data_IF_820310595630
#
_entry.id   IF_820310595630
#
_cell.length_a   1.000
_cell.length_b   1.000
_cell.length_c   1.000
_cell.angle_alpha   90.00
_cell.angle_beta   90.00
_cell.angle_gamma   90.00
#
_symmetry.space_group_name_H-M   'P 1'
#
loop_
_entity.id
_entity.type
_entity.pdbx_description
1 polymer ?
#
# COMPACT_ATOMS: atom_id res chain seq x y z
N UNK A 1 0.93 6.27 -7.35
CA UNK A 1 1.38 6.61 -5.69
C UNK A 1 2.66 7.15 -5.58
N UNK A 2 3.79 5.89 -6.41
CA UNK A 2 5.49 7.12 -6.45
C UNK A 2 5.85 8.40 -6.01
N UNK A 3 4.60 9.14 -6.68
CA UNK A 3 5.27 10.60 -6.69
C UNK A 3 4.75 11.48 -5.59
N UNK A 4 3.90 10.62 -4.58
CA UNK A 4 3.19 11.14 -3.47
C UNK A 4 4.55 11.22 -2.72
N UNK A 5 4.98 12.27 -2.36
CA UNK A 5 5.88 12.52 -1.55
C UNK A 5 5.84 13.62 -0.01
N UNK A 6 6.11 12.78 0.74
CA UNK A 6 5.90 13.50 2.60
C UNK A 6 5.96 14.87 2.48
N UNK A 7 4.10 15.22 2.73
CA UNK A 7 4.20 16.55 2.75
C UNK A 7 3.39 16.97 1.51
N UNK A 8 3.09 16.58 0.24
CA UNK A 8 2.99 17.12 -0.83
C UNK A 8 1.27 16.80 -1.03
N UNK A 9 0.21 17.25 -1.38
CA UNK A 9 -0.94 17.45 -1.67
C UNK A 9 -1.34 16.60 -2.24
N UNK A 10 -2.58 15.55 -2.07
CA UNK A 10 -2.85 14.38 -3.50
C UNK A 10 -3.45 14.98 -4.03
N UNK A 11 -3.91 15.89 -3.45
CA UNK A 11 -4.48 17.00 -4.99
C UNK A 11 -4.23 17.90 -5.95
N UNK A 12 -3.01 18.38 -5.60
CA UNK A 12 -1.84 19.16 -6.20
C UNK A 12 -1.17 17.73 -7.14
N UNK A 13 -0.29 16.70 -6.74
CA UNK A 13 -0.31 15.56 -7.24
C UNK A 13 -1.39 15.10 -8.59
N UNK A 14 -2.53 14.79 -8.34
CA UNK A 14 -3.54 14.50 -9.10
C UNK A 14 -3.95 15.97 -9.86
N UNK A 15 -3.84 16.77 -9.86
CA UNK A 15 -3.81 18.14 -10.98
C UNK A 15 -2.89 17.70 -11.84
N UNK A 16 -1.52 17.69 -11.37
CA UNK A 16 0.06 17.29 -12.53
C UNK A 16 0.13 16.56 -12.95
N UNK A 17 -0.62 15.20 -12.86
CA UNK A 17 -0.58 13.53 -13.17
C UNK A 17 -1.20 13.17 -13.97
N UNK A 18 -2.64 13.62 -13.99
CA UNK A 18 -3.81 12.93 -14.28
C UNK A 18 -3.58 13.56 -16.18
N UNK A 19 -2.87 14.19 -16.27
CA UNK A 19 -2.71 14.64 -18.17
C UNK A 19 -1.63 14.22 -18.31
N UNK A 20 -0.71 13.13 -17.86
CA UNK A 20 0.32 12.51 -18.21
C UNK A 20 0.18 11.27 -18.47
N UNK A 21 -0.80 10.51 -18.38
CA UNK A 21 -1.28 9.43 -18.72
C UNK A 21 -1.45 9.48 -20.03
N UNK A 22 -1.39 7.92 -20.69
CA UNK A 22 -1.51 7.71 -21.91
C UNK A 22 -3.15 7.19 -22.28
N UNK A 23 -3.94 8.25 -22.18
CA UNK A 23 -5.46 7.83 -21.92
C UNK A 23 -6.05 9.14 -22.82
N UNK A 24 -6.62 8.67 -23.63
CA UNK A 24 -7.08 9.84 -24.47
C UNK A 24 -8.58 11.19 -23.87
N UNK A 25 -8.69 10.72 -22.42
CA UNK A 25 -8.92 11.41 -21.87
C UNK A 25 -8.70 11.57 -20.28
N UNK A 26 -8.70 12.76 -19.60
CA UNK A 26 -7.96 12.67 -18.34
C UNK A 26 -8.39 11.58 -17.40
N UNK A 27 -7.75 11.15 -16.64
CA UNK A 27 -7.97 10.17 -15.42
C UNK A 27 -9.13 11.26 -14.41
N UNK A 28 -10.22 10.62 -14.09
CA UNK A 28 -11.27 11.81 -13.09
C UNK A 28 -10.40 10.77 -12.02
N UNK A 29 -9.87 11.30 -10.69
CA UNK A 29 -9.55 10.66 -9.36
C UNK A 29 -10.43 11.06 -8.30
N UNK A 30 -11.48 12.16 -8.51
CA UNK A 30 -12.70 12.37 -7.67
C UNK A 30 -12.53 13.31 -6.65
N UNK A 31 -11.83 14.67 -6.90
CA UNK A 31 -11.60 15.66 -6.65
C UNK A 31 -11.74 17.40 -7.23
N UNK A 32 -12.04 17.04 -8.98
CA UNK A 32 -11.93 18.06 -9.78
C UNK A 32 -12.39 19.18 -9.52
N UNK A 33 -13.89 18.94 -9.14
CA UNK A 33 -14.63 20.04 -8.61
C UNK A 33 -14.15 20.31 -7.10
N UNK A 34 -14.40 19.47 -6.05
CA UNK A 34 -13.76 20.02 -4.59
C UNK A 34 -12.58 20.70 -4.81
N UNK A 35 -11.35 20.23 -5.73
CA UNK A 35 -10.37 21.25 -5.82
C UNK A 35 -10.14 22.47 -6.37
N UNK A 36 -11.30 23.21 -6.45
CA UNK A 36 -11.49 24.62 -7.42
C UNK A 36 -11.59 25.18 -6.14
N UNK A 37 -12.14 24.69 -4.76
CA UNK A 37 -13.00 25.30 -4.15
C UNK A 37 -11.75 25.34 -2.44
N UNK A 38 -11.71 26.61 -2.08
CA UNK A 38 -10.80 26.82 -0.81
C UNK A 38 -11.56 26.30 0.18
N UNK A 39 -10.70 26.10 1.05
CA UNK A 39 -11.30 24.98 2.59
C UNK A 39 -12.37 25.40 3.45
N UNK A 40 -12.65 27.10 3.14
CA UNK A 40 -13.34 27.92 4.26
C UNK A 40 -14.60 28.23 3.76
N UNK A 41 -14.92 28.17 1.80
CA UNK A 41 -15.80 27.71 1.01
C UNK A 41 -16.49 26.12 1.77
N UNK A 42 -16.12 24.86 1.93
CA UNK A 42 -16.81 23.56 2.39
C UNK A 42 -16.90 23.69 3.30
N UNK A 43 -18.00 24.06 4.36
CA UNK A 43 -18.53 24.08 5.59
C UNK A 43 -18.67 22.28 6.12
N UNK A 44 -19.02 21.37 5.46
CA UNK A 44 -18.56 20.11 5.12
C UNK A 44 -17.53 19.25 6.04
N UNK A 45 -16.46 20.29 5.08
CA UNK A 45 -14.85 19.76 5.34
C UNK A 45 -14.55 18.79 4.29
N UNK A 46 -15.82 18.40 3.33
CA UNK A 46 -15.24 17.37 2.14
C UNK A 46 -14.67 17.31 1.33
N UNK A 47 -13.49 17.32 1.11
CA UNK A 47 -12.37 17.19 0.14
C UNK A 47 -12.40 16.20 -1.44
N UNK A 48 -13.58 15.50 -0.93
CA UNK A 48 -13.19 14.98 -2.52
C UNK A 48 -14.93 14.73 -3.26
N UNK A 49 -15.12 14.87 -4.38
CA UNK A 49 -16.49 15.19 -4.88
C UNK A 49 -17.29 13.92 -4.59
N UNK A 50 -17.07 12.49 -4.19
CA UNK A 50 -17.87 11.57 -4.03
C UNK A 50 -18.20 11.46 -2.66
N UNK A 51 -17.46 12.34 -1.87
CA UNK A 51 -17.51 12.72 -0.40
C UNK A 51 -18.97 13.67 -0.09
N UNK A 52 -18.48 15.13 -0.65
CA UNK A 52 -19.84 15.74 -1.15
C UNK A 52 -21.11 15.15 -1.31
N UNK A 53 -21.05 14.21 -2.61
CA UNK A 53 -22.03 13.54 -3.42
C UNK A 53 -22.87 12.65 -2.22
N UNK A 54 -22.17 11.77 -1.90
CA UNK A 54 -22.72 10.91 -0.77
C UNK A 54 -22.86 11.54 0.96
N UNK A 55 -22.64 12.70 1.23
CA UNK A 55 -22.71 13.42 2.52
C UNK A 55 -24.27 14.03 2.22
N UNK A 56 -24.24 14.82 1.14
CA UNK A 56 -26.32 15.03 0.56
C UNK A 56 -26.82 14.62 0.74
N UNK A 57 -26.67 13.44 0.02
CA UNK A 57 -27.59 12.04 -0.48
C UNK A 57 -28.12 11.34 1.17
N UNK A 58 -27.30 11.27 2.05
CA UNK A 58 -27.33 10.88 3.15
C UNK A 58 -28.57 11.16 3.98
N UNK A 59 -29.50 10.01 4.21
CA UNK A 59 -30.75 9.46 4.70
C UNK A 59 -30.21 9.56 6.28
N UNK A 60 -29.99 8.99 6.54
CA UNK A 60 -29.37 8.40 7.76
C UNK A 60 -28.75 8.97 8.78
N UNK A 61 -28.50 10.01 9.65
CA UNK A 61 -28.35 10.52 10.19
C UNK A 61 -27.44 11.73 9.37
N UNK A 62 -28.07 12.68 9.15
CA UNK A 62 -27.60 13.40 8.09
C UNK A 62 -26.85 14.61 8.59
N UNK A 63 -26.17 14.92 7.85
CA UNK A 63 -25.06 16.16 8.67
C UNK A 63 -25.98 17.72 8.59
N UNK A 64 -25.89 17.82 10.21
CA UNK A 64 -26.83 19.18 10.19
C UNK A 64 -26.43 20.47 9.21
N UNK A 65 -24.69 20.60 8.62
CA UNK A 65 -24.05 21.69 7.60
C UNK A 65 -24.85 21.70 6.38
N UNK A 66 -25.87 20.47 6.09
CA UNK A 66 -26.03 20.26 4.50
C UNK A 66 -27.16 20.53 3.86
N UNK A 67 -28.08 20.97 5.07
CA UNK A 67 -29.37 21.31 4.49
C UNK A 67 -29.26 22.69 3.92
N UNK A 68 -28.97 23.45 4.77
CA UNK A 68 -28.45 25.02 4.55
C UNK A 68 -27.60 25.12 3.94
N UNK A 69 -26.98 24.35 2.98
CA UNK A 69 -25.24 25.13 2.54
C UNK A 69 -25.84 25.62 0.94
N UNK A 70 -24.89 26.28 0.78
CA UNK A 70 -25.03 27.36 -0.79
C UNK A 70 -24.80 26.18 -1.45
N UNK A 71 -23.92 24.71 -1.32
CA UNK A 71 -23.52 24.46 -2.13
C UNK A 71 -24.08 22.99 -2.27
N UNK A 72 -25.04 22.63 -2.27
CA UNK A 72 -26.33 21.60 -2.13
C UNK A 72 -26.46 21.36 -3.00
N UNK A 73 -26.88 22.39 -3.87
CA UNK A 73 -27.58 22.15 -5.31
C UNK A 73 -26.14 21.33 -5.75
N UNK A 74 -25.05 21.76 -6.18
CA UNK A 74 -23.60 21.63 -6.82
C UNK A 74 -23.51 19.87 -6.70
N UNK A 75 -23.40 19.77 -4.58
CA UNK A 75 -23.09 18.52 -4.43
C UNK A 75 -24.12 17.30 -4.82
N UNK A 76 -25.48 17.69 -5.30
CA UNK A 76 -26.48 16.88 -5.82
C UNK A 76 -25.87 16.38 -7.81
N UNK A 77 -25.28 17.41 -8.35
CA UNK A 77 -24.29 17.20 -9.57
C UNK A 77 -23.41 16.46 -9.49
N UNK A 78 -22.59 16.33 -8.38
CA UNK A 78 -21.45 15.17 -8.35
C UNK A 78 -21.73 13.35 -8.04
N UNK A 79 -21.28 12.72 -8.67
CA UNK A 79 -21.11 11.33 -8.76
C UNK A 79 -21.37 11.10 -7.45
N UNK A 80 -21.94 9.73 -6.66
CA UNK A 80 -21.82 9.40 -5.57
C UNK A 80 -21.39 8.25 -6.26
N UNK A 81 -20.35 7.79 -7.04
CA UNK A 81 -19.67 6.46 -7.77
C UNK A 81 -18.46 6.96 -6.15
N UNK A 82 -17.84 5.44 -6.25
CA UNK A 82 -16.25 5.95 -5.34
C UNK A 82 -15.46 6.13 -6.48
N UNK A 83 -14.23 7.67 -6.15
CA UNK A 83 -13.46 7.53 -7.21
C UNK A 83 -12.02 6.87 -6.01
N UNK A 84 -10.99 7.42 -6.67
CA UNK A 84 -10.12 6.80 -6.62
C UNK A 84 -9.58 7.60 -5.07
N UNK A 85 -9.41 9.13 -5.27
CA UNK A 85 -9.23 9.93 -3.86
C UNK A 85 -10.06 8.88 -2.81
N UNK A 86 -11.32 9.00 -3.00
CA UNK A 86 -12.29 8.72 -2.12
C UNK A 86 -12.03 7.41 -1.37
N UNK A 87 -11.55 6.24 -2.19
CA UNK A 87 -11.38 4.94 -1.84
C UNK A 87 -10.01 5.22 -0.81
N UNK A 88 -9.14 5.96 -1.43
CA UNK A 88 -7.94 6.17 -0.54
C UNK A 88 -8.07 6.63 0.83
N UNK A 89 -9.07 7.75 0.83
CA UNK A 89 -9.12 8.37 2.41
C UNK A 89 -10.19 7.66 2.94
N UNK A 90 -11.08 6.42 2.58
CA UNK A 90 -11.57 5.70 3.42
C UNK A 90 -11.21 3.89 3.60
N UNK A 91 -9.89 3.82 2.83
CA UNK A 91 -8.82 3.15 3.28
C UNK A 91 -7.61 3.46 4.29
N UNK A 92 -7.83 4.89 4.69
CA UNK A 92 -6.42 5.45 5.48
C UNK A 92 -5.38 6.04 4.82
N UNK A 93 -5.15 5.73 4.10
CA UNK A 93 -4.25 6.13 2.70
C UNK A 93 -3.55 7.58 3.05
N UNK A 94 -5.24 8.56 2.88
CA UNK A 94 -5.29 10.04 3.04
C UNK A 94 -5.73 10.46 4.03
N UNK A 95 -5.67 10.95 4.51
CA UNK A 95 -6.14 11.97 5.94
C UNK A 95 -7.39 12.61 5.38
N UNK A 96 -7.69 13.28 6.08
CA UNK A 96 -8.95 14.18 5.82
C UNK A 96 -8.66 15.15 5.09
N UNK A 97 -7.14 15.84 5.18
CA UNK A 97 -6.97 16.96 4.53
C UNK A 97 -6.39 16.72 3.18
N UNK A 98 -6.27 15.12 2.57
CA UNK A 98 -5.90 14.84 1.30
C UNK A 98 -4.28 14.62 1.24
N UNK A 99 -3.52 14.78 2.54
CA UNK A 99 -2.17 14.16 2.57
C UNK A 99 -1.79 13.01 2.75
N UNK A 100 -0.94 12.69 2.50
CA UNK A 100 -0.16 11.12 2.67
C UNK A 100 -0.14 10.30 4.21
N UNK A 101 -0.83 9.72 4.99
CA UNK A 101 -0.55 8.72 6.38
C UNK A 101 0.42 8.06 5.90
N UNK A 102 1.27 7.87 6.91
CA UNK A 102 2.15 6.08 7.55
C UNK A 102 1.45 5.17 6.51
N UNK A 103 0.75 4.81 6.53
CA UNK A 103 -0.34 3.83 6.05
C UNK A 103 0.15 3.87 4.50
N UNK A 104 -0.18 5.08 4.12
CA UNK A 104 -0.40 5.63 2.70
C UNK A 104 1.20 5.23 2.31
N UNK A 105 1.88 5.63 3.33
CA UNK A 105 3.35 5.84 2.75
C UNK A 105 3.79 4.59 3.09
N UNK A 106 3.31 3.52 3.50
CA UNK A 106 3.73 1.98 3.71
C UNK A 106 3.35 1.37 2.03
N UNK A 107 2.40 1.56 1.63
CA UNK A 107 1.71 1.25 0.90
C UNK A 107 2.32 1.61 -0.86
N UNK A 108 2.39 3.39 -0.99
CA UNK A 108 3.00 3.64 -1.57
C UNK A 108 4.15 3.11 -2.26
N UNK A 109 5.25 2.44 -1.58
CA UNK A 109 6.25 1.44 -2.33
C UNK A 109 6.02 0.19 -2.63
N UNK A 110 4.85 0.06 -2.30
CA UNK A 110 4.15 -1.26 -3.81
C UNK A 110 3.84 -0.80 -4.71
N UNK A 111 3.59 -1.35 -5.83
CA UNK A 111 2.44 -1.38 -6.95
C UNK A 111 1.09 -2.11 -7.00
N UNK A 112 0.80 -3.62 -5.98
CA UNK A 112 -0.15 -4.20 -5.97
C UNK A 112 -0.86 -4.05 -4.71
N UNK A 113 -1.87 -4.62 -4.00
CA UNK A 113 -2.45 -4.23 -3.05
C UNK A 113 -1.88 -4.92 -1.53
N UNK A 114 -0.69 -5.81 -2.31
CA UNK A 114 0.20 -6.48 -0.79
C UNK A 114 0.37 -5.48 0.19
N UNK A 115 0.56 -4.18 -0.38
CA UNK A 115 0.92 -2.97 0.67
C UNK A 115 0.26 -2.77 1.76
N UNK A 116 -1.34 -3.05 1.41
CA UNK A 116 -2.50 -2.80 2.00
C UNK A 116 -2.56 -3.92 3.40
N UNK A 117 -2.21 -5.17 2.57
CA UNK A 117 -2.10 -6.25 4.23
C UNK A 117 -0.81 -5.96 4.95
N UNK A 118 0.53 -5.58 4.32
CA UNK A 118 1.14 -5.54 5.43
C UNK A 118 1.28 -4.28 6.24
N UNK A 119 0.60 -3.18 5.73
CA UNK A 119 0.52 -1.90 6.44
C UNK A 119 -0.63 -2.30 7.33
N UNK A 120 -1.63 -3.17 7.31
CA UNK A 120 -2.52 -3.04 8.03
C UNK A 120 -2.05 -4.40 9.05
N UNK A 121 -1.39 -5.07 8.74
CA UNK A 121 -0.22 -5.81 10.22
C UNK A 121 0.42 -5.16 10.81
N UNK A 122 1.18 -4.36 10.19
CA UNK A 122 2.25 -3.56 11.28
C UNK A 122 1.42 -2.27 11.67
N UNK A 123 0.47 -1.67 11.66
CA UNK A 123 -0.78 -1.42 12.40
C UNK A 123 -1.05 -2.00 14.22
N UNK A 124 -1.34 -3.55 13.72
CA UNK A 124 -1.72 -4.24 15.00
C UNK A 124 -0.38 -4.61 15.60
N UNK A 125 -0.33 -3.91 16.87
CA UNK A 125 0.63 -4.39 17.80
C UNK A 125 0.83 -5.40 18.26
N UNK A 126 -0.15 -6.32 18.19
CA UNK A 126 0.19 -7.99 18.46
C UNK A 126 0.50 -8.42 17.45
N UNK A 127 0.51 -8.26 16.50
CA UNK A 127 1.44 -8.83 15.13
C UNK A 127 2.52 -9.29 15.10
N UNK A 128 3.23 -10.77 15.81
CA UNK A 128 4.36 -11.12 15.35
C UNK A 128 4.66 -10.91 14.02
N UNK A 129 6.26 -9.99 14.07
CA UNK A 129 6.43 -9.68 12.41
C UNK A 129 7.34 -10.68 12.22
N UNK A 130 8.06 -11.80 12.99
CA UNK A 130 9.02 -13.22 11.87
C UNK A 130 7.41 -13.98 11.81
N UNK A 131 6.00 -13.82 12.34
CA UNK A 131 5.47 -14.98 11.46
C UNK A 131 4.70 -14.04 10.60
N UNK A 132 4.93 -12.24 10.16
CA UNK A 132 4.17 -11.73 8.99
C UNK A 132 5.68 -12.06 7.86
N UNK A 133 6.22 -12.18 7.92
CA UNK A 133 7.70 -12.34 6.68
C UNK A 133 6.82 -13.74 6.19
N UNK A 134 6.46 -15.11 6.64
CA UNK A 134 5.99 -15.74 6.61
C UNK A 134 4.36 -16.31 6.04
N UNK A 135 3.87 -15.39 6.65
CA UNK A 135 2.31 -15.03 6.17
C UNK A 135 1.86 -14.25 4.99
N UNK A 136 3.29 -13.44 4.98
CA UNK A 136 2.96 -12.87 3.49
C UNK A 136 2.91 -13.61 2.24
N UNK A 137 3.20 -14.65 2.33
CA UNK A 137 3.58 -15.83 1.20
C UNK A 137 1.71 -15.89 0.22
N UNK A 138 0.99 -16.08 2.09
CA UNK A 138 -0.48 -16.14 1.27
C UNK A 138 -1.01 -15.16 0.49
N UNK A 139 -0.21 -13.97 0.19
CA UNK A 139 -0.81 -12.55 -0.64
C UNK A 139 -0.98 -13.03 -1.86
N UNK A 140 0.16 -14.51 -2.32
CA UNK A 140 -0.04 -15.09 -3.68
C UNK A 140 -0.24 -16.35 -3.87
N UNK A 141 -1.38 -17.26 -3.38
CA UNK A 141 -1.98 -18.16 -2.91
C UNK A 141 -3.02 -18.14 -3.72
N UNK A 142 -3.82 -17.49 -3.87
CA UNK A 142 -5.26 -17.23 -4.76
C UNK A 142 -5.74 -18.67 -4.11
N UNK A 143 -6.24 -19.64 -4.82
CA UNK A 143 -7.52 -20.72 -4.20
C UNK A 143 -6.56 -22.07 -4.33
N UNK A 144 -4.97 -21.93 -4.42
CA UNK A 144 -4.40 -23.37 -5.60
C UNK A 144 -3.78 -24.09 -4.15
N UNK A 145 -3.33 -22.87 -2.66
CA UNK A 145 -3.25 -23.66 -1.66
C UNK A 145 -4.10 -23.94 -0.08
N UNK A 146 -5.11 -23.77 -1.02
CA UNK A 146 -6.01 -23.33 0.29
C UNK A 146 -6.83 -24.92 0.81
N UNK A 147 -6.43 -25.74 -0.58
CA UNK A 147 -6.95 -27.33 -0.34
C UNK A 147 -8.90 -27.01 -0.19
N UNK A 148 -9.11 -28.25 1.10
CA UNK A 148 -10.18 -27.80 1.66
C UNK A 148 -10.52 -26.69 2.93
N UNK A 149 -9.54 -26.28 3.14
CA UNK A 149 -9.60 -25.27 3.89
C UNK A 149 -10.12 -23.86 3.29
N UNK A 150 -11.28 -22.79 4.45
CA UNK A 150 -11.36 -21.81 3.67
C UNK A 150 -10.50 -20.72 3.20
N UNK A 151 -10.39 -20.37 2.20
CA UNK A 151 -9.61 -19.22 1.41
C UNK A 151 -8.72 -18.18 2.13
N UNK A 152 -10.19 -17.77 2.77
CA UNK A 152 -10.09 -16.58 3.87
C UNK A 152 -9.81 -16.99 5.35
N UNK A 153 -8.53 -17.76 5.31
CA UNK A 153 -7.94 -17.84 6.86
C UNK A 153 -6.78 -17.67 7.20
N UNK A 154 -6.75 -17.27 8.81
CA UNK A 154 -5.45 -17.00 8.79
C UNK A 154 -5.18 -15.37 10.18
N UNK A 155 -4.18 -15.13 10.18
CA UNK A 155 -4.00 -13.86 11.23
C UNK A 155 -4.53 -12.43 10.20
N UNK A 156 -3.26 -13.09 8.89
CA UNK A 156 -3.55 -11.72 8.28
C UNK A 156 -4.82 -11.30 7.82
N UNK A 157 -5.79 -12.06 7.52
CA UNK A 157 -6.96 -12.04 6.77
C UNK A 157 -7.51 -10.65 8.06
N UNK A 158 -7.34 -11.87 9.20
CA UNK A 158 -8.47 -11.32 10.27
C UNK A 158 -8.48 -9.55 10.85
N UNK A 159 -6.79 -9.02 10.14
CA UNK A 159 -6.50 -8.26 10.82
C UNK A 159 -6.84 -7.15 9.37
N UNK A 160 -6.57 -7.66 8.33
CA UNK A 160 -7.10 -7.03 6.68
C UNK A 160 -8.72 -6.53 6.91
N UNK A 161 -9.59 -7.26 7.37
CA UNK A 161 -10.65 -7.04 7.40
C UNK A 161 -10.88 -6.32 8.63
N UNK A 162 -10.51 -6.25 9.70
CA UNK A 162 -10.89 -5.70 10.77
C UNK A 162 -10.44 -3.74 10.42
N UNK A 163 -9.11 -3.83 9.73
CA UNK A 163 -8.52 -2.55 9.16
C UNK A 163 -9.08 -1.69 8.43
N UNK A 164 -9.66 -2.76 7.31
CA UNK A 164 -10.66 -1.74 6.10
C UNK A 164 -12.36 -2.41 6.41
N UNK A 165 -12.13 -2.83 7.54
CA UNK A 165 -14.14 -2.40 7.23
C UNK A 165 -14.81 -3.80 6.52
N UNK A 166 -14.46 -4.87 6.09
CA UNK A 166 -14.56 -5.25 4.83
C UNK A 166 -15.23 -4.86 3.29
N UNK A 167 -14.57 -3.94 3.49
CA UNK A 167 -14.57 -2.81 2.05
C UNK A 167 -14.42 -4.12 0.50
N UNK A 168 -15.26 -3.89 -0.21
CA UNK A 168 -14.85 -4.48 -1.89
C UNK A 168 -14.30 -3.19 -2.64
N UNK A 169 -13.37 -3.20 -3.44
CA UNK A 169 -12.83 -2.66 -4.04
C UNK A 169 -11.96 -3.23 -5.17
N UNK A 170 -12.52 -3.13 -6.34
CA UNK A 170 -12.50 -4.19 -7.55
C UNK A 170 -10.84 -4.02 -7.89
N UNK A 171 -10.18 -5.04 -8.11
CA UNK A 171 -9.39 -5.15 -8.54
C UNK A 171 -7.98 -5.43 -7.25
N UNK A 172 -8.47 -5.02 -5.95
CA UNK A 172 -7.43 -4.49 -5.01
C UNK A 172 -8.21 -5.27 -3.98
N UNK A 173 -9.05 -5.38 -3.05
CA UNK A 173 -9.93 -5.82 -2.02
C UNK A 173 -11.18 -6.49 -2.37
N UNK A 174 -11.23 -7.74 -1.82
CA UNK A 174 -12.65 -8.48 -1.36
C UNK A 174 -12.41 -8.48 -0.02
N UNK A 175 -13.78 -8.13 0.25
CA UNK A 175 -14.06 -7.88 1.98
C UNK A 175 -13.21 -7.68 2.63
N UNK A 176 -12.63 -6.69 2.03
CA UNK A 176 -11.12 -6.18 2.76
C UNK A 176 -9.44 -6.80 2.75
N UNK A 177 -9.75 -7.72 2.01
CA UNK A 177 -8.91 -8.37 1.75
C UNK A 177 -7.92 -8.64 0.20
N UNK A 178 -6.75 -8.57 -0.24
CA UNK A 178 -6.32 -8.65 -1.25
C UNK A 178 -6.63 -9.49 -1.97
N UNK A 179 -6.82 -9.14 -3.28
CA UNK A 179 -7.89 -10.51 -4.14
C UNK A 179 -6.63 -11.61 -4.70
N UNK A 180 -5.87 -11.27 -4.25
CA UNK A 180 -4.37 -12.85 -4.28
C UNK A 180 -4.67 -13.70 -3.36
N UNK A 181 -5.30 -12.83 -2.07
CA UNK A 181 -5.00 -14.15 -0.75
C UNK A 181 -5.39 -15.42 -0.64
N UNK A 182 -4.51 -16.45 0.01
CA UNK A 182 -5.00 -17.87 -0.24
C UNK A 182 -4.20 -18.03 0.91
N UNK A 183 -5.16 -18.96 2.02
CA UNK A 183 -4.43 -19.76 2.99
C UNK A 183 -3.87 -21.24 2.86
N UNK A 184 -3.05 -21.38 3.44
CA UNK A 184 -1.82 -22.53 2.94
C UNK A 184 -0.47 -22.19 2.43
N UNK A 185 -0.18 -21.15 2.16
CA UNK A 185 0.96 -20.87 1.07
C UNK A 185 2.24 -20.43 2.38
N UNK A 186 1.70 -19.94 3.58
CA UNK A 186 2.28 -19.63 4.61
C UNK A 186 3.53 -20.98 4.92
N UNK A 187 2.47 -21.85 5.32
CA UNK A 187 2.82 -23.30 5.54
C UNK A 187 3.61 -23.71 4.35
N UNK A 188 3.32 -23.63 3.51
CA UNK A 188 4.11 -24.41 2.54
C UNK A 188 4.82 -23.94 2.54
N UNK A 189 5.72 -22.33 2.82
CA UNK A 189 6.92 -21.54 2.59
C UNK A 189 7.63 -21.96 3.84
N UNK A 190 7.26 -22.23 5.25
CA UNK A 190 7.64 -22.76 6.16
C UNK A 190 7.99 -23.60 5.99
N UNK A 191 7.37 -24.91 5.43
CA UNK A 191 7.99 -26.15 5.33
C UNK A 191 9.58 -25.92 4.40
N UNK A 192 9.99 -25.39 3.55
CA UNK A 192 10.47 -25.19 2.27
C UNK A 192 11.63 -24.35 2.99
N UNK A 193 11.63 -23.45 3.86
CA UNK A 193 13.01 -22.42 4.60
C UNK A 193 13.11 -23.17 6.38
N UNK A 194 12.35 -23.41 6.40
CA UNK A 194 12.50 -23.40 8.19
C UNK A 194 12.77 -25.50 8.34
N UNK A 195 12.10 -25.79 7.51
CA UNK A 195 12.09 -27.31 7.71
C UNK A 195 12.95 -27.89 6.70
N UNK A 196 13.10 -27.15 5.62
CA UNK A 196 14.22 -27.80 4.59
C UNK A 196 13.74 -29.13 3.77
N UNK A 197 12.07 -29.62 3.92
CA UNK A 197 11.27 -30.17 3.12
C UNK A 197 11.54 -29.67 1.28
N UNK A 198 11.49 -30.91 0.63
CA UNK A 198 11.84 -31.12 -0.66
C UNK A 198 10.49 -30.57 -1.08
N UNK A 199 10.39 -29.76 -2.40
CA UNK A 199 9.80 -29.46 -3.14
C UNK A 199 8.43 -30.06 -3.74
N UNK A 200 8.96 -31.51 -3.97
CA UNK A 200 7.69 -32.30 -4.18
C UNK A 200 7.16 -33.34 -3.13
N UNK A 201 7.66 -33.12 -1.65
CA UNK A 201 6.88 -33.25 -0.54
C UNK A 201 6.15 -32.30 -0.24
N UNK A 202 6.12 -31.07 -1.11
CA UNK A 202 5.01 -29.93 -0.42
C UNK A 202 3.97 -29.90 -1.54
N UNK A 203 4.07 -29.95 -2.56
CA UNK A 203 3.82 -30.23 -3.60
C UNK A 203 2.60 -32.03 -3.48
N UNK A 204 2.96 -32.56 -3.15
CA UNK A 204 2.47 -33.86 -2.56
C UNK A 204 1.30 -33.40 -1.86
N UNK A 205 1.74 -32.88 -0.60
CA UNK A 205 0.90 -32.12 0.66
C UNK A 205 -0.75 -30.96 0.32
N UNK A 206 -0.16 -30.49 -1.13
CA UNK A 206 -1.43 -29.75 -1.95
C UNK A 206 -1.96 -30.14 -3.04
N UNK A 207 -3.70 -30.69 -2.94
CA UNK A 207 -4.45 -31.17 -3.77
C UNK A 207 -4.34 -30.28 -4.72
N UNK A 208 -4.14 -28.70 -5.30
CA UNK A 208 -4.60 -27.85 -6.37
C UNK A 208 -3.15 -27.55 -6.83
N UNK A 209 -2.36 -27.38 -5.69
CA UNK A 209 -0.90 -26.81 -6.12
C UNK A 209 0.49 -27.82 -6.41
N UNK A 210 0.83 -27.41 -7.92
CA UNK A 210 1.54 -28.10 -8.43
C UNK A 210 3.22 -27.56 -8.02
N UNK A 211 4.06 -28.30 -8.41
CA UNK A 211 5.71 -27.83 -8.20
C UNK A 211 5.95 -26.53 -8.79
N UNK A 212 5.32 -25.86 -10.20
CA UNK A 212 5.26 -24.81 -10.86
C UNK A 212 4.71 -24.07 -9.88
N UNK A 213 3.85 -24.14 -9.04
CA UNK A 213 2.94 -22.99 -8.27
C UNK A 213 3.59 -22.69 -7.28
N UNK A 214 4.43 -23.76 -6.55
CA UNK A 214 5.11 -23.43 -5.29
C UNK A 214 6.57 -22.74 -5.69
N UNK A 215 6.90 -22.86 -7.12
CA UNK A 215 8.11 -22.01 -7.82
C UNK A 215 7.56 -20.44 -8.10
N UNK A 216 6.54 -20.47 -8.51
CA UNK A 216 6.07 -19.21 -8.17
C UNK A 216 5.69 -18.56 -7.27
N UNK A 217 4.83 -19.18 -6.15
CA UNK A 217 5.19 -18.43 -4.89
C UNK A 217 6.29 -17.59 -4.27
N UNK A 218 6.99 -19.08 -4.57
CA UNK A 218 8.70 -18.63 -3.62
C UNK A 218 9.09 -17.59 -4.40
N UNK A 219 8.66 -17.19 -5.84
CA UNK A 219 9.33 -16.05 -6.40
C UNK A 219 8.88 -14.90 -6.29
N UNK A 220 7.56 -14.72 -6.44
CA UNK A 220 6.79 -13.40 -5.42
C UNK A 220 7.25 -13.07 -4.04
N UNK A 221 6.75 -14.33 -2.80
CA UNK A 221 6.93 -13.89 -2.32
C UNK A 221 8.83 -13.48 -1.57
N UNK A 222 9.91 -14.03 -2.34
CA UNK A 222 10.38 -12.89 -2.27
C UNK A 222 10.96 -12.12 -2.80
N UNK A 223 10.59 -11.46 -3.76
CA UNK A 223 10.25 -10.36 -4.81
C UNK A 223 9.86 -9.21 -3.62
N UNK A 224 8.85 -9.64 -3.20
CA UNK A 224 8.07 -8.78 -1.82
C UNK A 224 9.04 -8.66 -0.86
N UNK A 225 9.53 -9.74 -0.17
CA UNK A 225 10.34 -9.44 0.90
C UNK A 225 11.53 -8.84 0.42
N UNK A 226 12.32 -8.46 -0.89
CA UNK A 226 12.73 -7.82 -1.81
C UNK A 226 12.82 -6.30 -1.52
N UNK A 227 11.07 -6.05 -1.88
CA UNK A 227 10.59 -4.77 -1.95
C UNK A 227 10.64 -3.75 -0.65
N UNK A 228 10.41 -4.58 0.57
CA UNK A 228 10.38 -4.50 1.75
C UNK A 228 11.66 -4.04 2.08
N UNK A 229 12.35 -4.88 2.29
CA UNK A 229 13.95 -4.83 2.54
C UNK A 229 14.70 -3.80 2.14
N UNK A 230 14.17 -3.09 0.76
CA UNK A 230 14.59 -1.91 -0.14
C UNK A 230 14.42 -0.72 -0.18
N UNK A 231 13.02 -1.12 0.44
CA UNK A 231 11.88 0.35 0.59
C UNK A 231 12.74 1.28 1.68
N UNK A 232 12.50 2.70 2.16
CA UNK A 232 12.96 3.47 2.57
C UNK A 232 12.53 3.48 4.27
N UNK A 233 13.65 3.47 5.02
CA UNK A 233 12.63 4.45 6.69
C UNK A 233 11.62 5.12 6.31
N UNK A 234 10.64 5.34 7.80
CA UNK A 234 9.45 6.09 7.45
C UNK A 234 9.86 7.09 8.00
N UNK A 235 10.04 8.22 7.27
CA UNK A 235 10.57 9.98 7.95
C UNK A 235 9.52 9.96 8.59
N UNK A 236 9.27 10.01 10.37
CA UNK A 236 8.42 10.81 10.99
C UNK A 236 8.31 11.96 10.32
N UNK A 237 7.03 12.32 9.57
CA UNK A 237 6.67 14.13 9.46
C UNK A 237 5.60 14.31 10.52
N UNK A 238 5.90 15.90 10.85
CA UNK A 238 4.80 16.18 11.38
C UNK A 238 4.11 17.12 11.44
N UNK A 239 2.40 15.80 11.45
CA UNK A 239 1.41 16.00 10.65
C UNK A 239 1.30 18.00 11.33
N UNK A 240 1.94 18.36 10.28
CA UNK A 240 1.26 19.89 9.79
C UNK A 240 0.91 20.78 11.02
N UNK A 241 1.89 21.00 11.89
CA UNK A 241 1.58 21.97 12.86
C UNK A 241 1.92 22.91 12.04
N UNK A 242 0.88 23.68 11.36
CA UNK A 242 1.00 25.58 10.92
C UNK A 242 1.49 26.18 12.24
N UNK A 243 2.68 26.41 12.45
CA UNK A 243 2.73 27.64 13.10
C UNK A 243 2.43 28.42 13.02
N UNK A 244 1.42 29.05 14.17
CA UNK A 244 0.33 30.45 13.99
C UNK A 244 1.73 30.72 14.60
N UNK A 245 2.51 31.41 13.54
CA UNK A 245 3.40 33.10 14.11
C UNK A 245 1.92 33.72 13.52
N UNK A 246 1.93 34.05 14.97
CA UNK A 246 1.34 35.36 15.62
C UNK A 246 1.97 35.85 16.79
N UNK A 247 2.78 36.51 17.01
CA UNK A 247 3.31 37.08 17.53
C UNK A 247 2.02 37.86 18.87
N UNK A 248 1.93 37.66 20.25
CA UNK A 248 1.26 38.47 20.93
C UNK A 248 1.26 37.62 22.29
N UNK A 249 1.28 38.40 23.38
CA UNK A 249 1.91 38.17 24.38
C UNK A 249 0.64 37.16 25.65
N UNK A 250 1.23 36.00 26.32
CA UNK A 250 0.93 35.65 27.84
C UNK A 250 -0.60 35.88 28.36
N UNK A 251 -1.03 34.24 28.03
CA UNK A 251 -1.84 33.97 29.17
C UNK A 251 -1.66 32.77 29.38
N UNK A 252 -0.88 31.87 30.72
CA UNK A 252 -1.16 31.32 31.27
C UNK A 252 -2.72 30.53 31.15
N UNK A 253 -2.78 29.66 30.97
CA UNK A 253 -3.91 28.35 31.24
C UNK A 253 -3.85 27.14 30.61
N UNK A 254 -3.45 26.46 31.34
CA UNK A 254 -2.59 24.87 31.19
C UNK A 254 -4.49 24.11 30.42
N UNK A 255 -4.41 23.91 29.26
CA UNK A 255 -5.16 23.27 28.30
C UNK A 255 -4.78 22.01 28.25
N UNK A 256 -4.25 20.86 28.57
CA UNK A 256 -4.30 19.58 27.95
C UNK A 256 -4.72 19.17 27.26
N UNK A 257 -4.39 19.05 25.86
CA UNK A 257 -5.07 18.35 24.93
C UNK A 257 -4.72 16.69 24.85
N UNK A 258 -5.33 15.94 25.04
CA UNK A 258 -5.65 14.17 25.27
C UNK A 258 -5.19 13.48 24.04
N UNK A 259 -5.56 14.09 22.84
CA UNK A 259 -5.53 13.59 21.30
C UNK A 259 -4.46 13.73 20.90
N UNK A 260 -3.42 14.54 20.64
CA UNK A 260 -2.38 14.96 19.71
C UNK A 260 -1.38 14.14 20.34
N UNK A 261 -0.68 13.29 21.69
CA UNK A 261 0.24 12.31 22.53
C UNK A 261 0.16 11.23 21.75
N UNK A 262 -1.29 10.26 21.81
CA UNK A 262 -1.62 9.36 21.44
C UNK A 262 -1.40 9.19 19.57
N UNK A 263 -1.45 10.09 18.94
CA UNK A 263 -1.29 9.65 17.17
C UNK A 263 0.22 9.72 17.31
N UNK A 264 1.27 10.87 17.84
CA UNK A 264 2.75 10.92 17.70
C UNK A 264 3.15 9.31 18.00
N UNK A 265 2.76 8.72 19.26
CA UNK A 265 2.83 7.36 19.62
C UNK A 265 2.61 6.11 19.03
N UNK A 266 1.85 6.19 18.17
CA UNK A 266 1.15 5.24 17.17
C UNK A 266 1.80 5.68 15.76
N UNK A 267 1.96 6.33 15.68
CA UNK A 267 3.06 6.97 14.31
C UNK A 267 4.56 6.88 14.79
N UNK A 268 4.91 6.54 15.55
CA UNK A 268 6.47 6.28 16.19
C UNK A 268 6.58 4.21 16.11
N UNK A 269 5.41 3.77 16.86
CA UNK A 269 5.25 2.43 16.88
C UNK A 269 5.47 1.62 15.86
N UNK A 270 4.59 2.55 14.58
CA UNK A 270 4.54 2.10 13.41
C UNK A 270 5.93 2.30 12.38
N UNK A 271 6.21 3.36 12.72
CA UNK A 271 7.79 3.59 12.24
C UNK A 271 8.77 2.35 12.40
N UNK A 272 8.73 2.05 13.71
CA UNK A 272 9.42 0.83 14.38
C UNK A 272 9.38 -0.54 14.27
N UNK A 273 8.34 -0.83 14.22
CA UNK A 273 7.36 -1.96 13.46
C UNK A 273 8.20 -2.23 11.73
N UNK A 274 7.96 -1.27 11.25
CA UNK A 274 8.29 -1.26 9.89
C UNK A 274 9.88 -1.35 9.73
N UNK A 275 10.85 -1.12 10.82
CA UNK A 275 12.13 -0.98 10.53
C UNK A 275 12.34 -2.29 10.95
N UNK A 276 11.90 -2.82 12.17
CA UNK A 276 12.13 -4.38 12.31
C UNK A 276 11.61 -4.94 11.66
N UNK A 277 10.77 -5.01 10.95
CA UNK A 277 9.93 -5.94 9.85
C UNK A 277 11.51 -5.83 8.42
N UNK A 278 11.28 -4.69 8.28
CA UNK A 278 12.43 -4.79 6.90
C UNK A 278 13.79 -5.08 7.68
N UNK A 279 14.57 -5.46 8.84
CA UNK A 279 15.31 -6.04 8.97
C UNK A 279 14.72 -7.67 9.06
N UNK A 280 13.88 -7.86 9.40
CA UNK A 280 13.49 -9.33 9.34
C UNK A 280 13.41 -10.01 8.15
N UNK A 281 13.15 -9.75 7.07
CA UNK A 281 13.68 -9.35 5.16
C UNK A 281 14.44 -9.39 5.27
N UNK A 282 15.56 -8.72 5.17
CA UNK A 282 16.71 -9.04 4.83
C UNK A 282 17.90 -9.87 5.29
N UNK A 283 17.57 -10.46 6.85
CA UNK A 283 17.86 -11.23 7.48
C UNK A 283 17.29 -12.96 6.61
N UNK A 284 16.09 -13.05 6.77
CA UNK A 284 15.36 -14.07 5.93
C UNK A 284 16.02 -14.55 4.57
N UNK A 285 16.35 -12.75 3.42
CA UNK A 285 16.94 -13.25 2.35
C UNK A 285 18.05 -13.53 2.17
N UNK A 286 18.93 -12.54 3.75
CA UNK A 286 20.52 -13.08 3.52
C UNK A 286 20.35 -14.96 3.48
N UNK A 287 20.09 -15.17 4.73
CA UNK A 287 20.07 -16.78 5.00
C UNK A 287 19.34 -17.27 3.62
N UNK A 288 18.41 -17.24 2.67
CA UNK A 288 18.62 -17.75 1.32
C UNK A 288 19.64 -17.40 0.73
N UNK A 289 20.53 -16.43 0.74
CA UNK A 289 21.69 -16.45 -0.16
C UNK A 289 22.70 -17.40 0.43
N UNK A 290 23.02 -17.67 1.32
CA UNK A 290 23.86 -18.03 1.72
C UNK A 290 23.88 -19.46 1.45
N UNK A 291 22.28 -20.20 1.41
CA UNK A 291 21.93 -21.89 0.65
C UNK A 291 21.85 -21.65 -0.79
N UNK A 292 22.25 -20.86 -1.51
CA UNK A 292 22.17 -20.79 -3.03
C UNK A 292 23.03 -20.18 -3.95
N UNK A 293 23.62 -19.76 -3.36
CA UNK A 293 25.06 -19.37 -4.05
C UNK A 293 26.49 -20.11 -3.99
N UNK A 294 27.23 -21.06 -5.37
CA UNK A 294 28.79 -21.28 -5.06
C UNK A 294 29.36 -20.42 -4.85
N UNK A 295 30.61 -20.51 -4.48
CA UNK A 295 31.61 -19.23 -4.37
C UNK A 295 32.02 -19.36 -6.34
N UNK A 296 31.31 -17.90 -6.83
CA UNK A 296 31.32 -18.41 -7.85
C UNK A 296 32.95 -17.27 -8.50
N UNK A 297 33.66 -17.71 -9.20
CA UNK A 297 34.86 -17.33 -9.82
C UNK A 297 35.27 -15.79 -10.01
N UNK A 298 36.04 -15.24 -10.06
CA UNK A 298 36.04 -13.73 -10.47
C UNK A 298 35.95 -13.54 -11.73
N UNK A 299 34.94 -12.86 -12.09
CA UNK A 299 34.56 -12.27 -13.71
C UNK A 299 35.94 -12.09 -14.45
N UNK A 300 36.38 -12.97 -15.51
CA UNK A 300 37.15 -12.92 -16.67
C UNK A 300 37.46 -11.34 -17.11
N UNK A 301 38.32 -11.13 -17.68
CA UNK A 301 38.75 -9.89 -18.31
C UNK A 301 37.78 -9.65 -19.16
N UNK A 302 37.27 -10.91 -20.45
CA UNK A 302 36.20 -10.86 -21.05
C UNK A 302 35.18 -10.62 -20.85
N UNK A 303 34.65 -11.58 -19.67
CA UNK A 303 32.87 -10.76 -19.23
C UNK A 303 33.04 -9.43 -18.42
N UNK A 304 34.12 -8.99 -18.83
CA UNK A 304 33.43 -7.34 -18.22
C UNK A 304 34.02 -6.32 -19.40
N UNK A 305 33.89 -7.33 -20.76
CA UNK A 305 33.76 -6.20 -21.64
C UNK A 305 32.70 -5.39 -21.96
N UNK A 306 32.18 -4.46 -22.70
CA UNK A 306 30.70 -4.10 -23.13
C UNK A 306 30.18 -4.98 -24.08
N UNK A 307 29.47 -5.66 -24.06
CA UNK A 307 28.41 -6.05 -24.65
C UNK A 307 28.20 -5.07 -25.56
N UNK A 308 27.93 -4.89 -27.02
CA UNK A 308 26.85 -3.99 -27.66
C UNK A 308 25.98 -4.94 -28.27
N UNK A 309 24.61 -4.72 -28.03
CA UNK A 309 23.53 -5.71 -28.16
C UNK A 309 23.00 -4.94 -29.58
N UNK A 310 23.94 -3.93 -30.55
CA UNK A 310 23.14 -3.91 -31.63
C UNK A 310 22.98 -4.51 -32.73
N UNK A 311 22.24 -5.18 -32.75
CA UNK A 311 21.68 -6.22 -34.04
C UNK A 311 21.31 -5.58 -35.44
N UNK A 312 22.37 -4.44 -35.47
CA UNK A 312 21.89 -3.76 -36.83
C UNK A 312 23.49 -4.40 -37.88
N UNK A 313 22.98 -5.24 -38.88
CA UNK A 313 23.55 -5.77 -40.19
C UNK A 313 23.84 -4.72 -40.76
N UNK A 314 25.32 -3.96 -40.73
CA UNK A 314 25.93 -3.49 -41.54
C UNK A 314 25.62 -3.47 -43.06
N UNK A 315 24.67 -3.00 -43.80
CA UNK A 315 24.65 -3.06 -45.15
C UNK A 315 25.73 -2.27 -45.76
N UNK A 316 26.46 -2.76 -46.87
CA UNK A 316 27.71 -2.56 -47.13
C UNK A 316 26.85 -1.63 -48.31
N UNK A 317 27.58 -0.10 -48.12
CA UNK A 317 27.47 0.85 -49.18
C UNK A 317 27.88 0.43 -50.28
N UNK A 318 27.49 0.15 -51.49
CA UNK A 318 27.96 0.25 -52.96
C UNK A 318 28.20 1.72 -52.78
N UNK A 319 29.79 1.81 -53.27
CA UNK A 319 30.58 2.88 -53.32
C UNK A 319 30.17 3.29 -54.94
N UNK A 320 29.58 4.06 -55.33
CA UNK A 320 29.56 4.83 -56.86
C UNK A 320 30.93 5.31 -56.68
#
# INVERSE_FOLDING_TARGET
MRQLRDGHSALEVARTAAGRFFADQPILLGAEATARRELEELPCGQRTDTGRARLVRRQKNPSPLCPDCSLREECFQLSPQPALLWQWQKLGLLDRELRLTLRGKIVSFFLGPEGLALAAALEDGRYPLEDLVFDTANLFAGDRFAGTNPRRLGRLVRVCEHTYRRITIEGWLEHGVPTQYGSGAAEAVRALVEQKARRGEVAAAHEYAGRGDIDRLLTEWRSLLRQVAGAPALKMVDCGMRNAESEGPESEAAGFKPGTRNATTLSAVLARRWDEFRGLCRAQLGAAKADALPNLPPLTAEQRRPVNHRFFRATAAKRW
#
